data_IF_781128739634
#
_entry.id   IF_781128739634
#
_cell.length_a   1.000
_cell.length_b   1.000
_cell.length_c   1.000
_cell.angle_alpha   90.00
_cell.angle_beta   90.00
_cell.angle_gamma   90.00
#
_symmetry.space_group_name_H-M   'P 1'
#
loop_
_entity.id
_entity.type
_entity.pdbx_description
1 polymer ?
#
# COMPACT_ATOMS: atom_id res chain seq x y z
N UNK A 1 65.83 27.69 -38.59
CA UNK A 1 64.77 26.59 -37.04
C UNK A 1 63.08 27.14 -37.09
N UNK A 2 62.59 26.48 -37.50
CA UNK A 2 61.04 26.34 -37.14
C UNK A 2 60.72 25.42 -36.13
N UNK A 3 60.25 25.82 -35.00
CA UNK A 3 59.26 25.05 -33.91
C UNK A 3 58.20 25.11 -34.67
N UNK A 4 58.00 23.38 -34.56
CA UNK A 4 56.47 23.10 -34.49
C UNK A 4 55.79 23.54 -33.18
N UNK A 5 54.49 24.72 -33.44
CA UNK A 5 53.31 24.86 -32.43
C UNK A 5 52.20 24.03 -32.97
N UNK A 6 51.81 23.01 -32.53
CA UNK A 6 50.98 22.06 -32.90
C UNK A 6 50.45 20.78 -32.09
N UNK A 7 51.41 21.02 -30.28
CA UNK A 7 50.70 19.77 -29.51
C UNK A 7 49.77 20.14 -28.57
N UNK A 8 48.99 21.45 -28.23
CA UNK A 8 48.01 21.85 -27.58
C UNK A 8 46.44 21.62 -27.88
N UNK A 9 46.66 21.69 -29.25
CA UNK A 9 44.95 21.49 -30.25
C UNK A 9 44.71 20.31 -30.01
N UNK A 10 45.84 19.10 -30.34
CA UNK A 10 44.90 17.85 -30.16
C UNK A 10 44.84 17.49 -28.85
N UNK A 11 45.41 17.37 -27.81
CA UNK A 11 45.39 17.26 -26.70
C UNK A 11 44.39 17.60 -25.99
N UNK A 12 43.53 19.10 -26.12
CA UNK A 12 42.20 19.23 -25.70
C UNK A 12 41.19 18.43 -26.46
N UNK A 13 41.82 18.59 -28.35
CA UNK A 13 40.35 17.71 -28.73
C UNK A 13 39.82 16.21 -28.45
N UNK A 14 41.18 15.35 -28.02
CA UNK A 14 41.05 14.56 -27.32
C UNK A 14 40.47 14.18 -25.38
N UNK A 15 40.64 15.42 -24.95
CA UNK A 15 39.97 15.34 -23.60
C UNK A 15 38.50 15.44 -23.85
N UNK A 16 38.33 16.35 -24.67
CA UNK A 16 36.85 16.55 -24.90
C UNK A 16 35.94 15.55 -25.49
N UNK A 17 36.00 14.26 -26.35
CA UNK A 17 35.79 13.42 -26.98
C UNK A 17 35.81 12.20 -25.57
N UNK A 18 36.54 12.45 -24.93
CA UNK A 18 36.58 11.60 -23.64
C UNK A 18 35.34 11.46 -22.82
N UNK A 19 35.61 13.39 -22.54
CA UNK A 19 34.46 13.46 -21.40
C UNK A 19 32.87 13.81 -22.03
N UNK A 20 32.78 13.55 -23.35
CA UNK A 20 31.39 13.61 -24.23
C UNK A 20 31.31 11.74 -24.09
N UNK A 21 31.99 11.27 -24.33
CA UNK A 21 31.86 9.32 -23.83
C UNK A 21 31.36 9.34 -22.52
N UNK A 22 32.07 9.98 -21.58
CA UNK A 22 31.63 9.66 -20.04
C UNK A 22 30.24 9.95 -19.71
N UNK A 23 29.91 11.51 -20.35
CA UNK A 23 28.56 12.15 -20.20
C UNK A 23 27.41 11.14 -20.98
N UNK A 24 27.47 10.47 -22.02
CA UNK A 24 26.85 9.66 -22.63
C UNK A 24 26.61 8.32 -21.80
N UNK A 25 27.45 7.60 -21.07
CA UNK A 25 27.53 6.64 -20.43
C UNK A 25 26.51 6.85 -19.04
N UNK A 26 26.96 8.18 -18.88
CA UNK A 26 26.36 8.29 -17.44
C UNK A 26 25.10 8.23 -17.72
N UNK A 27 24.27 9.35 -18.75
CA UNK A 27 22.81 9.46 -19.40
C UNK A 27 22.22 8.29 -19.31
N UNK A 28 23.23 7.48 -20.20
CA UNK A 28 22.29 5.51 -20.35
C UNK A 28 22.33 4.70 -18.96
N UNK A 29 23.35 5.00 -18.27
CA UNK A 29 22.87 3.86 -16.81
C UNK A 29 21.67 4.82 -16.42
N UNK A 30 21.93 6.25 -16.07
CA UNK A 30 20.73 7.04 -15.55
C UNK A 30 19.18 6.65 -15.90
N UNK A 31 19.09 6.07 -17.64
CA UNK A 31 17.97 5.82 -17.90
C UNK A 31 17.92 4.39 -17.91
N UNK A 32 18.46 3.64 -18.02
CA UNK A 32 18.10 2.46 -17.71
C UNK A 32 17.58 1.94 -16.06
N UNK A 33 18.36 2.99 -15.31
CA UNK A 33 17.59 2.54 -13.70
C UNK A 33 16.46 3.11 -13.67
N UNK A 34 15.77 4.75 -14.03
CA UNK A 34 14.88 4.39 -14.42
C UNK A 34 13.48 3.45 -14.94
N UNK A 35 14.43 3.15 -15.85
CA UNK A 35 13.03 1.88 -16.74
C UNK A 35 12.60 1.05 -16.00
N UNK A 36 14.19 0.98 -15.11
CA UNK A 36 13.71 -0.63 -14.45
C UNK A 36 13.14 -0.45 -13.05
N UNK A 37 13.02 0.82 -12.82
CA UNK A 37 12.36 1.36 -11.18
C UNK A 37 10.95 1.57 -11.71
N UNK A 38 10.40 2.17 -12.83
CA UNK A 38 9.47 1.72 -13.44
C UNK A 38 8.55 0.43 -13.96
N UNK A 39 9.42 -0.59 -14.18
CA UNK A 39 8.73 -1.41 -14.74
C UNK A 39 8.78 -2.77 -12.98
N UNK A 40 9.26 -2.33 -11.80
CA UNK A 40 9.10 -2.76 -11.10
C UNK A 40 8.15 -2.29 -10.23
N UNK A 41 7.76 -0.57 -10.21
CA UNK A 41 6.40 -0.57 -9.53
C UNK A 41 5.37 -1.20 -10.51
N UNK A 42 5.34 -0.87 -11.23
CA UNK A 42 4.39 -1.34 -12.72
C UNK A 42 3.78 -2.90 -12.62
N UNK A 43 5.05 -3.55 -12.25
CA UNK A 43 4.20 -5.01 -12.26
C UNK A 43 4.15 -5.26 -10.17
N UNK A 44 4.52 -4.67 -9.98
CA UNK A 44 3.70 -4.57 -8.40
C UNK A 44 2.80 -3.74 -7.87
N UNK A 45 1.92 -3.30 -8.70
CA UNK A 45 0.54 -2.43 -8.30
C UNK A 45 -0.44 -3.33 -9.80
N UNK A 46 0.41 -4.11 -10.41
CA UNK A 46 -0.16 -5.08 -11.40
C UNK A 46 -0.76 -6.37 -10.39
N UNK A 47 0.18 -7.12 -9.67
CA UNK A 47 0.06 -8.18 -8.88
C UNK A 47 -1.15 -8.13 -7.92
N UNK A 48 -0.62 -7.08 -7.28
CA UNK A 48 -1.99 -6.58 -6.83
C UNK A 48 -3.57 -7.01 -7.38
N UNK A 49 -3.46 -6.36 -8.19
CA UNK A 49 -5.05 -6.29 -9.28
C UNK A 49 -4.98 -7.71 -9.88
N UNK A 50 -4.50 -8.46 -10.23
CA UNK A 50 -4.18 -9.93 -11.35
C UNK A 50 -4.59 -10.81 -10.36
N UNK A 51 -4.17 -10.64 -9.02
CA UNK A 51 -4.50 -12.08 -8.13
C UNK A 51 -6.02 -11.83 -7.68
N UNK A 52 -6.71 -11.12 -8.14
CA UNK A 52 -8.51 -11.25 -7.73
C UNK A 52 -8.70 -12.69 -8.79
N UNK A 53 -9.09 -13.85 -7.43
CA UNK A 53 -9.79 -14.61 -8.33
C UNK A 53 -11.47 -14.75 -8.65
N UNK A 54 -11.33 -13.91 -10.11
CA UNK A 54 -12.75 -13.95 -10.42
C UNK A 54 -12.59 -14.93 -11.80
N UNK A 55 -13.10 -15.67 -11.92
CA UNK A 55 -13.08 -17.04 -12.98
C UNK A 55 -13.80 -16.00 -14.46
N UNK A 56 -13.12 -15.70 -15.37
CA UNK A 56 -13.94 -15.37 -16.66
C UNK A 56 -14.30 -16.34 -17.29
N UNK A 57 -15.62 -15.82 -17.47
CA UNK A 57 -16.66 -16.80 -17.82
C UNK A 57 -16.04 -16.58 -19.53
N UNK A 58 -16.49 -17.90 -20.72
CA UNK A 58 -16.30 -17.98 -22.09
C UNK A 58 -17.45 -17.08 -22.26
N UNK A 59 -17.52 -16.72 -23.30
CA UNK A 59 -18.79 -16.34 -23.84
C UNK A 59 -19.56 -14.78 -23.73
N UNK A 60 -20.02 -14.29 -25.04
CA UNK A 60 -21.13 -13.04 -24.67
C UNK A 60 -21.53 -12.97 -23.44
N UNK A 61 -21.22 -11.89 -22.91
CA UNK A 61 -21.98 -11.04 -21.85
C UNK A 61 -23.60 -11.33 -22.11
N UNK A 62 -24.64 -12.03 -21.69
CA UNK A 62 -25.79 -11.94 -21.90
C UNK A 62 -26.66 -10.94 -20.79
N UNK A 63 -27.04 -9.46 -21.26
CA UNK A 63 -27.23 -8.54 -20.84
C UNK A 63 -28.54 -9.32 -19.54
N UNK A 64 -28.31 -8.78 -18.31
CA UNK A 64 -29.30 -9.03 -17.46
C UNK A 64 -30.37 -8.18 -17.30
N UNK A 65 -31.21 -8.17 -17.33
CA UNK A 65 -32.88 -7.19 -16.99
C UNK A 65 -32.39 -6.31 -15.88
N UNK A 66 -32.80 -4.96 -15.92
CA UNK A 66 -32.91 -3.92 -15.04
C UNK A 66 -33.14 -4.36 -13.61
N UNK A 67 -33.90 -5.32 -13.37
CA UNK A 67 -34.53 -6.46 -12.46
C UNK A 67 -33.53 -7.54 -11.74
N UNK A 68 -33.13 -8.19 -12.89
CA UNK A 68 -31.83 -8.99 -12.13
C UNK A 68 -30.68 -8.06 -11.96
N UNK A 69 -29.99 -7.03 -12.23
CA UNK A 69 -29.18 -6.41 -11.59
C UNK A 69 -28.98 -5.79 -10.26
N UNK A 70 -30.17 -5.31 -10.50
CA UNK A 70 -31.34 -4.66 -9.14
C UNK A 70 -30.82 -5.70 -7.56
N UNK A 71 -31.37 -6.42 -7.95
CA UNK A 71 -31.64 -7.59 -7.05
C UNK A 71 -30.24 -8.68 -6.78
N UNK A 72 -29.02 -8.22 -7.97
CA UNK A 72 -28.13 -8.94 -7.56
C UNK A 72 -26.86 -7.91 -7.07
N UNK A 73 -27.43 -6.25 -7.13
CA UNK A 73 -26.45 -4.85 -6.53
C UNK A 73 -27.49 -5.14 -4.98
N UNK A 74 -28.35 -5.72 -4.71
CA UNK A 74 -29.09 -5.34 -3.72
C UNK A 74 -28.38 -6.82 -2.45
N UNK A 75 -28.10 -8.17 -3.30
CA UNK A 75 -27.75 -8.76 -2.77
C UNK A 75 -26.25 -8.76 -2.34
N UNK A 76 -25.44 -7.66 -3.25
CA UNK A 76 -24.10 -7.76 -3.09
C UNK A 76 -23.48 -6.09 -1.91
N UNK A 77 -24.98 -5.40 -1.52
CA UNK A 77 -24.76 -4.41 -0.61
C UNK A 77 -24.34 -4.92 0.64
N UNK A 78 -23.38 -4.52 0.69
CA UNK A 78 -22.58 -4.78 1.92
C UNK A 78 -22.74 -3.88 2.65
N UNK A 79 -23.49 -3.51 3.81
CA UNK A 79 -23.76 -2.41 4.53
C UNK A 79 -22.98 -3.04 6.03
N UNK A 80 -22.20 -1.95 6.24
CA UNK A 80 -21.53 -2.35 7.17
C UNK A 80 -21.10 -0.74 8.08
N UNK A 81 -21.27 -0.77 9.27
CA UNK A 81 -21.08 0.33 10.46
C UNK A 81 -19.84 -0.10 10.94
N UNK A 82 -18.69 1.01 10.76
CA UNK A 82 -17.98 0.81 11.93
C UNK A 82 -17.66 1.71 13.24
N UNK A 83 -17.30 1.08 13.59
CA UNK A 83 -16.91 1.60 15.35
C UNK A 83 -15.73 1.72 15.62
N UNK A 84 -14.76 2.61 15.20
CA UNK A 84 -13.12 2.81 15.46
C UNK A 84 -12.62 3.99 16.93
N UNK A 85 -12.02 3.92 17.31
CA UNK A 85 -11.25 4.84 18.50
C UNK A 85 -10.33 5.58 17.45
N UNK A 86 -10.60 6.81 17.50
CA UNK A 86 -10.03 7.95 16.92
C UNK A 86 -8.40 8.40 17.38
N UNK A 87 -8.07 7.48 18.01
CA UNK A 87 -6.51 7.10 18.29
C UNK A 87 -6.30 6.03 18.89
N UNK A 88 -4.80 5.57 18.80
CA UNK A 88 -4.50 4.42 19.42
C UNK A 88 -3.31 4.90 20.74
N UNK A 89 -2.90 4.06 22.02
CA UNK A 89 -1.95 4.70 22.71
C UNK A 89 -1.44 3.62 23.22
N UNK A 90 -0.25 3.51 22.81
CA UNK A 90 1.21 2.83 23.53
C UNK A 90 1.76 3.62 24.54
N UNK A 91 2.14 2.96 25.75
CA UNK A 91 2.57 2.21 26.71
C UNK A 91 4.19 2.86 26.79
N UNK A 92 4.83 2.22 25.50
CA UNK A 92 6.08 2.42 25.07
C UNK A 92 6.19 2.15 23.49
N UNK A 93 7.40 2.51 22.97
CA UNK A 93 7.20 1.98 21.51
C UNK A 93 8.16 1.25 20.92
N UNK A 94 8.65 0.06 22.21
CA UNK A 94 8.92 -1.35 22.17
C UNK A 94 7.94 -1.79 21.16
N UNK A 95 9.34 -3.25 20.16
CA UNK A 95 8.05 -4.00 19.30
C UNK A 95 7.51 -4.60 20.27
N UNK A 96 6.62 -5.30 19.76
CA UNK A 96 5.33 -6.10 20.42
C UNK A 96 4.62 -5.47 21.98
N UNK A 97 4.83 -4.03 21.94
CA UNK A 97 4.44 -3.26 23.14
C UNK A 97 2.78 -3.51 22.66
N UNK A 98 2.02 -3.60 23.48
CA UNK A 98 0.13 -3.50 23.46
C UNK A 98 -0.07 -2.37 23.91
N UNK A 99 -0.99 -1.46 22.92
CA UNK A 99 -1.70 -0.67 22.93
C UNK A 99 -3.22 -0.77 22.97
N UNK A 100 -3.54 0.27 23.33
CA UNK A 100 -5.06 0.30 23.34
C UNK A 100 -5.85 1.11 22.75
N UNK A 101 -6.37 0.31 21.67
CA UNK A 101 -7.50 0.49 20.72
C UNK A 101 -8.58 -0.20 20.32
N UNK A 102 -9.91 0.39 20.31
CA UNK A 102 -11.34 -0.12 20.60
C UNK A 102 -11.59 -0.28 18.55
N UNK A 103 -12.20 -1.32 18.45
CA UNK A 103 -12.71 -1.54 17.16
C UNK A 103 -13.61 -2.25 17.40
N UNK A 104 -15.01 -2.49 17.20
CA UNK A 104 -16.05 -3.32 16.71
C UNK A 104 -16.62 -3.52 16.05
N UNK A 105 -17.10 -4.78 15.58
CA UNK A 105 -17.18 -5.35 14.49
C UNK A 105 -18.77 -5.32 14.75
N UNK A 106 -19.82 -4.78 14.36
CA UNK A 106 -21.55 -4.47 15.19
C UNK A 106 -21.76 -5.87 14.51
N UNK A 107 -23.29 -6.49 15.37
CA UNK A 107 -23.33 -7.65 15.10
C UNK A 107 -24.22 -7.83 13.84
N UNK A 108 -24.87 -6.34 13.38
CA UNK A 108 -25.33 -6.41 11.90
C UNK A 108 -24.94 -6.41 10.44
N UNK A 109 -23.29 -6.44 11.02
CA UNK A 109 -22.76 -6.60 9.71
C UNK A 109 -22.29 -7.98 9.55
N UNK A 110 -22.28 -8.05 7.94
CA UNK A 110 -22.15 -9.03 7.43
C UNK A 110 -20.98 -9.92 7.03
N UNK A 111 -19.76 -8.80 7.48
CA UNK A 111 -18.35 -9.22 7.20
C UNK A 111 -17.57 -9.46 8.12
N UNK A 112 -16.37 -9.93 8.01
CA UNK A 112 -15.28 -9.98 8.78
C UNK A 112 -13.92 -8.71 8.52
N UNK A 113 -13.77 -8.17 9.98
CA UNK A 113 -12.98 -6.94 9.70
C UNK A 113 -12.03 -7.23 10.35
N UNK A 114 -10.68 -6.61 9.21
CA UNK A 114 -9.16 -7.12 9.70
C UNK A 114 -8.16 -5.55 9.56
N UNK A 115 -8.09 -4.84 10.73
CA UNK A 115 -7.37 -3.74 10.88
C UNK A 115 -5.78 -3.33 10.75
N UNK A 116 -5.27 -2.60 9.95
CA UNK A 116 -3.57 -2.64 9.22
C UNK A 116 -3.62 -0.59 10.01
N UNK A 117 -2.68 -0.76 10.42
CA UNK A 117 -2.31 0.62 11.21
C UNK A 117 -0.81 1.06 10.37
N UNK A 118 -0.95 1.91 9.23
CA UNK A 118 -0.10 2.80 8.46
C UNK A 118 0.43 3.80 8.96
N UNK A 119 1.92 4.50 8.72
CA UNK A 119 2.22 5.61 8.51
C UNK A 119 3.17 6.01 7.38
N UNK A 120 2.87 6.90 6.26
CA UNK A 120 3.32 6.56 4.83
C UNK A 120 2.99 5.03 4.55
N UNK A 121 3.85 4.26 3.99
CA UNK A 121 3.75 3.30 3.49
C UNK A 121 4.92 2.01 4.44
N UNK A 122 4.63 2.20 5.97
CA UNK A 122 4.99 1.62 6.83
C UNK A 122 4.07 1.01 7.18
N UNK A 123 3.79 -0.38 7.45
CA UNK A 123 3.08 -1.56 8.40
C UNK A 123 3.11 -1.23 9.81
N UNK A 124 2.56 -0.44 10.93
CA UNK A 124 3.08 -0.74 11.95
C UNK A 124 2.40 -1.49 13.31
N UNK A 125 0.99 -1.79 13.23
CA UNK A 125 0.01 -2.56 14.12
C UNK A 125 -1.24 -3.12 12.57
N UNK A 126 -1.35 -4.79 13.03
CA UNK A 126 -1.96 -5.08 12.74
C UNK A 126 -3.06 -5.76 13.30
N UNK A 127 -4.14 -6.12 13.56
CA UNK A 127 -5.19 -6.56 14.29
C UNK A 127 -5.33 -7.79 13.83
N UNK A 128 -6.21 -9.08 14.76
CA UNK A 128 -6.54 -10.19 14.68
C UNK A 128 -7.89 -10.36 13.69
N UNK A 129 -8.40 -11.26 12.91
CA UNK A 129 -9.95 -10.33 12.18
C UNK A 129 -10.99 -10.72 13.32
N UNK A 130 -11.99 -9.62 13.21
CA UNK A 130 -13.03 -9.52 14.07
C UNK A 130 -14.15 -9.82 13.35
N UNK A 131 -15.18 -10.95 13.64
CA UNK A 131 -16.34 -11.45 13.23
C UNK A 131 -17.09 -10.46 13.79
N UNK A 132 -18.45 -10.35 13.32
CA UNK A 132 -19.92 -10.11 13.71
C UNK A 132 -19.61 -10.18 15.26
N UNK A 133 -20.31 -9.31 15.93
CA UNK A 133 -20.75 -9.30 17.29
C UNK A 133 -19.04 -9.14 18.68
N UNK A 134 -18.11 -8.88 17.47
CA UNK A 134 -16.95 -9.06 18.07
C UNK A 134 -16.15 -7.63 18.50
N UNK A 135 -15.28 -7.32 19.00
CA UNK A 135 -14.46 -6.31 18.76
C UNK A 135 -13.26 -6.55 19.14
N UNK A 136 -12.02 -5.71 19.15
CA UNK A 136 -10.81 -5.47 19.69
C UNK A 136 -10.95 -4.34 21.08
N UNK A 137 -10.11 -4.54 21.95
CA UNK A 137 -9.39 -3.03 22.92
C UNK A 137 -7.94 -2.76 22.57
N UNK A 138 -6.87 -3.64 21.76
CA UNK A 138 -5.90 -3.90 21.83
C UNK A 138 -4.95 -4.35 20.92
N UNK A 139 -4.32 -3.73 20.43
CA UNK A 139 -3.07 -3.92 19.00
C UNK A 139 -1.47 -3.85 19.54
N UNK A 140 -0.87 -4.55 18.68
CA UNK A 140 0.98 -4.83 19.12
C UNK A 140 1.25 -3.95 17.92
N UNK A 141 2.45 -3.41 18.78
CA UNK A 141 3.50 -2.28 17.36
C UNK A 141 4.22 -3.61 16.72
N UNK A 142 4.25 -3.67 15.29
CA UNK A 142 5.25 -4.98 14.97
C UNK A 142 6.55 -4.53 14.45
N UNK A 143 7.04 -3.21 15.24
CA UNK A 143 8.17 -2.84 15.09
C UNK A 143 8.45 -1.45 15.99
N UNK A 144 10.04 -1.22 16.51
CA UNK A 144 10.48 -0.30 17.04
C UNK A 144 9.79 1.41 16.62
N UNK A 145 9.39 1.90 17.50
CA UNK A 145 8.62 3.37 17.03
C UNK A 145 9.07 4.27 18.83
N UNK A 146 9.74 5.59 17.84
CA UNK A 146 10.02 6.68 19.32
C UNK A 146 9.14 7.40 19.95
N UNK A 147 9.33 7.40 21.13
CA UNK A 147 7.98 8.02 21.98
C UNK A 147 7.45 9.58 20.87
N UNK A 148 6.33 9.65 21.15
CA UNK A 148 5.53 11.23 20.37
C UNK A 148 4.28 10.89 19.48
N UNK A 149 3.85 11.77 19.00
CA UNK A 149 2.47 11.64 18.29
C UNK A 149 2.44 11.71 16.69
N UNK A 150 2.23 10.30 16.32
CA UNK A 150 2.07 10.01 14.78
C UNK A 150 0.44 10.05 14.35
N UNK A 151 0.77 11.04 12.92
CA UNK A 151 -0.35 11.08 11.90
C UNK A 151 -0.35 9.71 11.24
N UNK A 152 -1.12 9.28 11.14
CA UNK A 152 -1.59 7.59 10.84
C UNK A 152 -2.98 7.31 10.17
N UNK A 153 -2.77 6.52 9.13
CA UNK A 153 -4.56 6.26 8.47
C UNK A 153 -4.45 4.31 9.04
N UNK A 154 -5.43 4.33 9.66
CA UNK A 154 -6.11 2.88 9.90
C UNK A 154 -6.84 2.48 8.71
N UNK A 155 -6.42 1.35 8.11
CA UNK A 155 -7.52 0.82 6.88
C UNK A 155 -8.12 -0.26 8.22
N UNK A 156 -9.66 -0.70 7.61
CA UNK A 156 -10.60 -1.88 8.04
C UNK A 156 -10.42 -2.33 6.56
N UNK A 157 -9.89 -3.83 6.18
CA UNK A 157 -10.04 -4.17 5.54
C UNK A 157 -11.57 -5.60 5.45
N UNK A 158 -12.11 -5.18 4.60
CA UNK A 158 -13.80 -6.27 4.72
C UNK A 158 -13.28 -7.55 3.75
N UNK A 159 -14.26 -8.68 4.60
CA UNK A 159 -13.90 -9.92 3.49
C UNK A 159 -15.15 -10.68 3.68
N UNK A 160 -15.38 -11.43 3.13
CA UNK A 160 -16.92 -12.10 3.10
C UNK A 160 -16.83 -13.26 4.65
N UNK A 161 -18.19 -13.73 5.04
CA UNK A 161 -18.06 -14.54 6.07
C UNK A 161 -17.69 -15.95 5.66
N UNK A 162 -18.20 -16.45 4.18
CA UNK A 162 -18.33 -17.77 3.85
C UNK A 162 -17.26 -18.27 3.24
N UNK A 163 -16.29 -17.34 2.34
CA UNK A 163 -15.54 -17.41 1.80
C UNK A 163 -13.85 -16.84 2.25
N UNK A 164 -13.82 -16.29 3.54
CA UNK A 164 -12.79 -14.73 3.56
C UNK A 164 -12.40 -14.30 2.42
N UNK A 165 -13.09 -13.80 1.12
CA UNK A 165 -12.46 -13.34 0.11
C UNK A 165 -12.35 -11.63 0.22
N UNK A 166 -11.66 -10.85 0.19
CA UNK A 166 -11.51 -9.75 0.35
C UNK A 166 -12.86 -9.13 -0.68
N UNK A 167 -13.23 -7.58 0.32
CA UNK A 167 -14.52 -7.01 -0.40
C UNK A 167 -13.72 -5.72 -0.88
N UNK A 168 -13.47 -4.92 0.29
CA UNK A 168 -13.12 -3.81 0.44
C UNK A 168 -12.33 -3.40 1.31
N UNK A 169 -12.21 -2.27 1.37
CA UNK A 169 -11.35 -1.27 2.72
C UNK A 169 -11.91 0.32 2.69
N UNK A 170 -12.00 0.68 4.07
CA UNK A 170 -11.79 1.86 4.30
C UNK A 170 -10.77 2.36 4.85
N UNK A 171 -10.20 3.63 4.81
CA UNK A 171 -9.12 4.45 5.36
C UNK A 171 -9.66 5.50 6.35
N UNK A 172 -9.63 5.12 7.54
CA UNK A 172 -9.26 6.33 8.95
C UNK A 172 -7.74 7.01 9.00
N UNK A 173 -8.28 8.44 9.02
CA UNK A 173 -7.37 9.37 9.76
C UNK A 173 -7.58 9.02 11.19
N UNK A 174 -5.76 8.99 12.03
CA UNK A 174 -6.47 8.78 13.44
C UNK A 174 -4.80 9.17 13.96
N UNK A 175 -4.74 9.18 15.19
CA UNK A 175 -3.71 9.52 16.18
C UNK A 175 -3.06 8.53 16.66
N UNK A 176 -1.71 8.13 16.62
CA UNK A 176 -1.32 6.93 17.68
C UNK A 176 -0.17 8.03 18.32
N UNK A 177 -0.20 7.36 19.34
CA UNK A 177 1.03 8.20 20.47
C UNK A 177 1.31 7.13 21.61
N UNK A 178 2.55 7.12 21.31
CA UNK A 178 3.67 6.41 21.87
C UNK A 178 4.48 7.58 22.98
N UNK A 179 4.28 7.26 24.37
CA UNK A 179 4.66 7.45 25.74
C UNK A 179 5.99 7.54 25.83
#
# INVERSE_FOLDING_TARGET
MKILKGKPLFACILIFITLMSIGLLAVMKFNENKTKTDEDMSNKESSIFLDANGEAKDGEFKSKTSEQILSELQKAQVNVTDKISSSILFPNGAKDSTGTWVVENLKSNNVIMQCEVYQDEKLLAKSVPIYPDEHIETVNLLDNLASGTYDVIAYINYFKLDTNEYISKAGYKINLVVQ
#
